data_IF_678425966001
#
_entry.id   IF_678425966001
#
_cell.length_a   1.000
_cell.length_b   1.000
_cell.length_c   1.000
_cell.angle_alpha   90.00
_cell.angle_beta   90.00
_cell.angle_gamma   90.00
#
_symmetry.space_group_name_H-M   'P 1'
#
loop_
_entity.id
_entity.type
_entity.pdbx_description
1 polymer ?
#
# COMPACT_ATOMS: atom_id res chain seq x y z
N UNK A 1 -2.84 3.88 -19.81
CA UNK A 1 -2.63 3.35 -18.52
C UNK A 1 -1.58 3.36 -17.69
N UNK A 2 -1.02 3.53 -16.82
CA UNK A 2 0.40 3.09 -15.84
C UNK A 2 -0.01 2.26 -15.17
N UNK A 3 0.82 0.34 -15.82
CA UNK A 3 0.73 -0.42 -14.06
C UNK A 3 1.88 -0.02 -13.78
N UNK A 4 1.77 -0.04 -12.00
CA UNK A 4 2.67 -0.01 -11.09
C UNK A 4 3.52 -0.82 -11.20
N UNK A 5 4.53 -0.79 -11.76
CA UNK A 5 5.45 -1.84 -11.59
C UNK A 5 5.64 -2.69 -10.33
N UNK A 6 5.21 -1.96 -9.41
CA UNK A 6 5.64 -2.81 -7.67
C UNK A 6 4.28 -3.62 -7.63
N UNK A 7 3.47 -3.29 -7.42
CA UNK A 7 1.99 -3.75 -7.04
C UNK A 7 1.67 -4.78 -7.90
N UNK A 8 2.06 -4.79 -9.26
CA UNK A 8 1.46 -4.89 -10.62
C UNK A 8 -0.07 -4.95 -10.97
N UNK A 9 -0.73 -3.95 -9.94
CA UNK A 9 -1.82 -3.47 -10.40
C UNK A 9 -1.83 -1.91 -10.81
N UNK A 10 -2.93 -1.60 -11.98
CA UNK A 10 -3.21 -0.23 -12.09
C UNK A 10 -3.79 0.41 -11.20
N UNK A 11 -3.14 2.28 -10.89
CA UNK A 11 -3.39 2.92 -10.23
C UNK A 11 -5.41 2.71 -9.74
N UNK A 12 -6.17 2.95 -10.38
CA UNK A 12 -7.23 2.85 -10.28
C UNK A 12 -7.80 1.54 -9.50
N UNK A 13 -7.31 -0.14 -9.50
CA UNK A 13 -7.54 -0.78 -9.31
C UNK A 13 -7.27 -0.92 -7.83
N UNK A 14 -6.18 -0.07 -7.27
CA UNK A 14 -5.45 0.18 -5.95
C UNK A 14 -6.31 1.01 -5.27
N UNK A 15 -7.17 2.27 -6.35
CA UNK A 15 -8.12 3.12 -5.38
C UNK A 15 -9.60 2.54 -5.47
N UNK A 16 -9.87 1.78 -6.24
CA UNK A 16 -11.59 1.45 -5.88
C UNK A 16 -11.82 -0.02 -5.75
N UNK A 17 -10.84 -0.61 -5.85
CA UNK A 17 -10.89 -2.19 -5.95
C UNK A 17 -11.64 -2.55 -6.78
N UNK A 18 -11.82 -2.66 -8.10
CA UNK A 18 -12.48 -2.70 -9.52
C UNK A 18 -11.74 -2.73 -10.18
N UNK A 19 -11.71 -3.23 -11.48
CA UNK A 19 -11.74 -3.63 -13.05
C UNK A 19 -12.51 -2.12 -13.23
N UNK A 20 -11.48 -1.25 -14.63
CA UNK A 20 -12.44 0.04 -14.81
C UNK A 20 -13.83 -0.94 -15.93
N UNK A 21 -14.95 -0.56 -15.35
CA UNK A 21 -16.04 -0.98 -16.57
C UNK A 21 -15.92 0.21 -17.51
N UNK A 22 -15.47 -0.21 -18.54
CA UNK A 22 -15.70 0.22 -20.25
C UNK A 22 -16.97 0.64 -19.92
N UNK A 23 -17.66 1.62 -20.46
CA UNK A 23 -18.83 2.41 -20.87
C UNK A 23 -19.22 1.76 -21.99
N UNK A 24 -20.02 0.89 -22.52
CA UNK A 24 -20.64 0.33 -23.60
C UNK A 24 -20.45 2.00 -24.63
N UNK A 25 -20.13 1.69 -26.06
CA UNK A 25 -20.22 2.79 -26.74
C UNK A 25 -21.85 3.03 -26.89
N UNK A 26 -22.59 4.50 -26.71
CA UNK A 26 -23.73 4.58 -26.65
C UNK A 26 -24.59 4.66 -27.94
N UNK A 27 -24.03 4.16 -29.11
CA UNK A 27 -24.26 3.95 -30.64
C UNK A 27 -25.24 2.45 -30.59
N UNK A 28 -26.55 3.04 -30.31
CA UNK A 28 -27.78 1.48 -30.58
C UNK A 28 -27.05 -0.23 -31.07
N UNK A 29 -25.64 -0.07 -31.90
CA UNK A 29 -25.85 -0.93 -33.08
C UNK A 29 -24.78 -2.10 -33.58
N UNK A 30 -24.02 -1.91 -32.51
CA UNK A 30 -22.81 -2.91 -32.41
C UNK A 30 -22.52 -3.83 -31.37
N UNK A 31 -23.82 -4.18 -30.90
CA UNK A 31 -24.04 -5.29 -29.90
C UNK A 31 -24.88 -6.62 -30.94
N UNK A 32 -23.98 -6.77 -32.10
CA UNK A 32 -23.98 -8.20 -32.70
C UNK A 32 -23.81 -9.15 -31.68
N UNK A 33 -24.69 -9.02 -31.15
CA UNK A 33 -25.04 -11.03 -30.60
C UNK A 33 -23.99 -11.70 -30.75
N UNK A 34 -23.05 -12.15 -30.00
CA UNK A 34 -21.59 -12.77 -30.36
C UNK A 34 -20.51 -12.72 -29.35
N UNK A 35 -20.80 -13.45 -28.02
CA UNK A 35 -20.77 -14.19 -27.37
C UNK A 35 -22.02 -15.05 -26.21
N UNK A 36 -22.08 -15.89 -26.17
CA UNK A 36 -23.21 -16.26 -24.99
C UNK A 36 -22.56 -15.68 -23.82
N UNK A 37 -23.43 -16.08 -22.80
CA UNK A 37 -23.41 -15.69 -21.09
C UNK A 37 -22.51 -16.45 -21.05
N UNK A 38 -21.11 -16.90 -20.97
CA UNK A 38 -20.20 -17.58 -20.38
C UNK A 38 -21.09 -17.21 -19.04
N UNK A 39 -21.58 -18.83 -18.16
CA UNK A 39 -21.72 -18.49 -16.52
C UNK A 39 -20.69 -18.22 -16.03
N UNK A 40 -20.40 -17.40 -15.81
CA UNK A 40 -18.59 -16.81 -14.88
C UNK A 40 -19.38 -16.77 -13.55
N UNK A 41 -18.89 -18.30 -13.18
CA UNK A 41 -19.22 -18.42 -12.03
C UNK A 41 -18.45 -17.16 -10.93
N UNK A 42 -20.06 -17.27 -10.35
CA UNK A 42 -19.40 -15.66 -9.24
C UNK A 42 -18.53 -16.27 -7.61
N UNK A 43 -18.91 -17.44 -7.74
CA UNK A 43 -17.33 -18.04 -6.96
C UNK A 43 -15.95 -17.93 -7.36
N UNK A 44 -15.64 -18.09 -8.67
CA UNK A 44 -14.84 -17.78 -9.25
C UNK A 44 -14.14 -16.83 -9.76
N UNK A 45 -14.89 -15.19 -9.93
CA UNK A 45 -14.97 -14.38 -9.96
C UNK A 45 -14.15 -13.71 -8.12
N UNK A 46 -14.94 -14.30 -7.04
CA UNK A 46 -14.81 -13.77 -6.13
C UNK A 46 -13.39 -14.75 -5.18
N UNK A 47 -13.07 -15.72 -6.12
CA UNK A 47 -11.86 -16.32 -5.89
C UNK A 47 -10.65 -15.63 -6.42
N UNK A 48 -10.78 -15.06 -7.44
CA UNK A 48 -9.93 -14.06 -8.45
C UNK A 48 -9.82 -12.54 -7.44
N UNK A 49 -10.79 -12.33 -7.01
CA UNK A 49 -10.54 -11.19 -6.29
C UNK A 49 -9.73 -11.34 -4.82
N UNK A 50 -9.99 -12.62 -4.26
CA UNK A 50 -9.09 -12.93 -2.76
C UNK A 50 -7.79 -13.04 -3.62
N UNK A 51 -7.47 -13.86 -4.21
CA UNK A 51 -6.17 -14.13 -5.14
C UNK A 51 -5.54 -12.90 -5.80
N UNK A 52 -6.22 -11.84 -5.90
CA UNK A 52 -5.36 -10.77 -6.49
C UNK A 52 -5.30 -9.98 -5.00
N UNK A 53 -6.11 -9.84 -4.04
CA UNK A 53 -5.82 -8.97 -2.50
C UNK A 53 -4.50 -9.62 -2.14
N UNK A 54 -4.56 -10.91 -1.86
CA UNK A 54 -3.48 -12.04 -1.35
C UNK A 54 -1.64 -11.63 -2.13
N UNK A 55 -2.17 -11.04 -3.39
CA UNK A 55 -0.96 -10.94 -4.28
C UNK A 55 -0.29 -9.62 -4.40
N UNK A 56 -1.18 -8.63 -4.08
CA UNK A 56 -1.42 -7.31 -3.55
C UNK A 56 -0.72 -7.01 -2.12
N UNK A 57 -1.21 -7.60 -1.35
CA UNK A 57 -0.63 -7.71 -0.11
C UNK A 57 1.14 -8.32 0.14
N UNK A 58 1.40 -9.37 -0.81
CA UNK A 58 2.43 -9.97 -0.11
C UNK A 58 3.40 -8.82 -1.01
N UNK A 59 2.92 -8.55 -2.16
CA UNK A 59 4.26 -7.59 -2.79
C UNK A 59 4.19 -5.95 -2.10
N UNK A 60 3.31 -5.74 -1.34
CA UNK A 60 3.26 -4.48 -0.60
C UNK A 60 4.31 -5.32 0.39
N UNK A 61 4.43 -6.13 1.33
CA UNK A 61 5.20 -6.43 2.40
C UNK A 61 6.22 -6.49 1.85
N UNK A 62 6.77 -6.94 0.96
CA UNK A 62 8.30 -7.20 0.21
C UNK A 62 8.30 -5.96 -0.14
N UNK A 63 7.99 -5.19 -0.43
CA UNK A 63 8.29 -3.87 -1.29
C UNK A 63 8.27 -2.79 -0.19
N UNK A 64 7.88 -2.85 1.03
CA UNK A 64 8.15 -2.09 2.48
C UNK A 64 9.28 -2.72 3.55
N UNK A 65 9.94 -3.58 3.42
CA UNK A 65 10.45 -4.93 3.25
C UNK A 65 12.00 -4.42 2.49
N UNK A 66 11.91 -3.80 1.21
CA UNK A 66 13.40 -3.52 0.58
C UNK A 66 13.53 -2.28 0.51
N UNK A 67 12.17 -1.61 0.89
CA UNK A 67 12.32 0.45 1.38
C UNK A 67 12.91 0.53 2.85
N UNK A 68 12.80 -0.27 3.75
CA UNK A 68 12.88 -0.41 5.19
C UNK A 68 14.76 -0.73 4.99
N UNK A 69 15.11 -1.88 4.14
CA UNK A 69 16.54 -2.10 4.31
C UNK A 69 17.18 -0.98 2.77
N UNK A 70 16.72 -0.53 2.12
CA UNK A 70 17.24 0.65 0.97
C UNK A 70 17.18 2.14 1.91
N UNK A 71 16.52 1.80 3.12
CA UNK A 71 16.53 3.52 3.44
C UNK A 71 17.56 3.49 4.87
N UNK A 72 17.24 2.07 5.41
CA UNK A 72 18.51 1.83 6.30
C UNK A 72 20.02 1.21 5.83
N UNK A 73 20.59 1.08 4.61
CA UNK A 73 21.78 0.84 4.19
C UNK A 73 22.55 2.04 4.36
N UNK A 74 22.06 3.38 4.46
CA UNK A 74 22.70 4.59 4.43
C UNK A 74 22.30 5.59 5.95
N UNK A 75 21.58 4.42 6.85
CA UNK A 75 21.65 4.69 8.54
C UNK A 75 22.83 4.25 9.53
N UNK A 76 24.07 3.36 8.72
CA UNK A 76 24.82 3.56 9.39
C UNK A 76 25.95 4.56 10.53
N UNK A 77 25.83 3.96 11.65
CA UNK A 77 26.12 5.58 12.67
C UNK A 77 27.73 5.75 12.16
N UNK A 78 27.75 6.99 11.43
CA UNK A 78 29.21 7.35 10.54
C UNK A 78 29.89 7.60 12.05
N UNK A 79 29.85 8.02 13.24
CA UNK A 79 30.51 8.25 14.44
C UNK A 79 30.07 6.80 15.58
N UNK A 80 31.34 6.35 16.25
CA UNK A 80 31.37 5.64 17.53
C UNK A 80 31.12 6.76 18.59
N UNK A 81 30.18 6.83 19.02
CA UNK A 81 30.42 7.69 20.26
C UNK A 81 31.00 7.05 21.45
N UNK A 82 32.31 7.64 21.96
CA UNK A 82 33.59 6.97 22.87
C UNK A 82 33.13 7.55 24.50
N UNK A 83 32.68 6.66 25.06
CA UNK A 83 32.26 6.91 26.99
C UNK A 83 33.36 8.62 27.36
N UNK A 84 32.47 9.44 27.31
CA UNK A 84 32.75 10.64 27.51
C UNK A 84 32.13 11.54 26.09
N UNK A 85 31.86 11.29 25.05
CA UNK A 85 30.75 12.17 24.15
C UNK A 85 29.75 12.64 24.64
N UNK A 86 29.59 14.08 24.10
CA UNK A 86 27.93 14.36 24.59
C UNK A 86 27.58 14.92 23.47
N UNK A 87 26.53 13.87 23.14
CA UNK A 87 25.96 13.82 22.13
C UNK A 87 24.13 14.61 22.31
N UNK A 88 24.24 15.48 21.60
CA UNK A 88 22.83 16.07 21.56
C UNK A 88 21.61 15.31 20.96
N UNK A 89 20.48 14.88 21.72
CA UNK A 89 19.56 14.32 21.04
C UNK A 89 18.91 15.05 20.97
N UNK A 90 18.52 15.79 19.31
CA UNK A 90 16.89 16.62 18.88
C UNK A 90 15.71 16.29 19.03
N UNK A 91 15.21 16.24 20.30
CA UNK A 91 13.94 15.96 20.02
C UNK A 91 12.64 16.90 20.35
N UNK A 92 12.76 17.22 18.31
CA UNK A 92 11.69 18.31 18.12
C UNK A 92 10.66 17.71 17.66
N UNK A 93 10.04 16.57 17.43
CA UNK A 93 9.17 15.46 17.12
C UNK A 93 8.15 14.53 18.37
N UNK A 94 9.24 14.87 19.42
CA UNK A 94 8.46 14.12 21.11
C UNK A 94 8.00 14.19 21.30
N UNK A 95 7.01 16.13 21.28
CA UNK A 95 6.10 16.44 21.39
C UNK A 95 4.12 15.53 20.59
N UNK A 96 4.64 15.57 19.56
CA UNK A 96 3.72 15.35 18.53
C UNK A 96 2.67 14.09 18.77
N UNK A 97 4.03 12.57 18.87
CA UNK A 97 3.65 11.56 19.16
C UNK A 97 3.24 10.80 20.49
N UNK A 98 3.28 12.08 21.65
CA UNK A 98 3.13 11.55 23.00
C UNK A 98 1.85 12.21 23.09
N UNK A 99 1.08 13.25 22.41
CA UNK A 99 -0.13 14.04 23.28
C UNK A 99 -1.53 13.06 22.52
N UNK A 100 -1.36 12.27 22.28
CA UNK A 100 -2.63 11.18 22.33
C UNK A 100 -3.11 10.07 23.90
N UNK A 101 -2.00 10.30 24.68
CA UNK A 101 -2.09 8.91 26.27
C UNK A 101 -2.77 10.46 27.28
N UNK A 102 -3.97 9.62 27.65
CA UNK A 102 -5.35 10.19 28.53
C UNK A 102 -4.56 10.50 29.48
N UNK A 103 -5.28 12.03 29.96
CA UNK A 103 -5.71 12.42 31.03
C UNK A 103 -5.50 11.73 32.42
N UNK A 104 -4.27 11.69 33.49
CA UNK A 104 -4.20 12.12 34.65
C UNK A 104 -3.15 11.55 35.13
N UNK A 105 -1.77 12.09 35.53
CA UNK A 105 -1.31 12.14 36.41
C UNK A 105 -0.10 13.33 36.69
N UNK A 106 -0.33 14.43 37.47
CA UNK A 106 0.45 14.97 37.98
C UNK A 106 1.45 14.40 39.13
N UNK A 107 2.58 14.53 38.95
CA UNK A 107 3.33 14.37 40.01
C UNK A 107 4.11 15.97 40.64
N UNK A 108 3.55 15.41 42.01
CA UNK A 108 4.00 16.93 43.11
C UNK A 108 6.10 16.75 43.11
#
# INVERSE_FOLDING_TARGET
STINSLTGFFGFQLHIGCSPQLIPPLVPDLFTLGTPPEDICVAEIIEHMLNDICTAGGNLLALKVGMAHQANKHRALDFLPVVGDHVLLNMSHYRHDNAHGHSNQVAK
#
